data_IF_772491579093
#
_entry.id   IF_772491579093
#
_cell.length_a   1.000
_cell.length_b   1.000
_cell.length_c   1.000
_cell.angle_alpha   90.00
_cell.angle_beta   90.00
_cell.angle_gamma   90.00
#
_symmetry.space_group_name_H-M   'P 1'
#
loop_
_entity.id
_entity.type
_entity.pdbx_description
1 polymer ?
#
# COMPACT_ATOMS: atom_id res chain seq x y z
N UNK A 1 31.09 17.38 44.32
CA UNK A 1 29.73 17.63 43.97
C UNK A 1 29.58 17.53 42.98
N UNK A 2 29.75 16.20 42.04
CA UNK A 2 29.41 15.78 41.12
C UNK A 2 28.29 15.97 40.73
N UNK A 3 28.07 16.71 39.04
CA UNK A 3 26.33 16.89 38.60
C UNK A 3 26.13 16.47 37.56
N UNK A 4 25.78 15.50 36.71
CA UNK A 4 25.67 14.74 35.56
C UNK A 4 25.23 15.78 34.26
N UNK A 5 26.21 15.66 32.94
CA UNK A 5 25.85 15.80 32.12
C UNK A 5 24.56 15.44 31.58
N UNK A 6 23.26 16.22 31.45
CA UNK A 6 22.16 15.75 30.89
C UNK A 6 22.06 15.73 29.95
N UNK A 7 22.07 15.21 28.61
CA UNK A 7 21.81 15.62 27.38
C UNK A 7 20.39 15.74 27.50
N UNK A 8 20.02 16.78 27.15
CA UNK A 8 19.01 17.11 27.21
C UNK A 8 17.87 17.07 25.59
N UNK A 9 18.29 16.49 25.03
CA UNK A 9 17.74 15.76 23.61
C UNK A 9 17.29 14.48 23.38
N UNK A 10 16.83 14.16 24.19
CA UNK A 10 15.59 12.53 23.94
C UNK A 10 15.01 12.22 22.66
N UNK A 11 15.59 11.77 22.06
CA UNK A 11 15.12 11.86 20.60
C UNK A 11 13.59 11.08 20.63
N UNK A 12 12.41 12.25 20.34
CA UNK A 12 11.29 11.21 20.50
C UNK A 12 11.36 9.85 20.11
N UNK A 13 10.91 8.89 20.39
CA UNK A 13 11.15 7.24 20.48
C UNK A 13 9.70 7.48 19.62
N UNK A 14 9.32 8.25 18.63
CA UNK A 14 8.02 7.75 17.96
C UNK A 14 7.90 6.16 17.94
N UNK A 15 7.12 6.03 17.23
CA UNK A 15 6.82 4.71 16.44
C UNK A 15 7.52 4.38 15.81
N UNK A 16 9.15 3.55 15.82
CA UNK A 16 9.71 3.17 14.34
C UNK A 16 8.71 3.26 13.11
N UNK A 17 9.56 4.17 12.43
CA UNK A 17 9.02 3.93 10.59
C UNK A 17 8.70 2.47 10.33
N UNK A 18 7.42 2.26 11.01
CA UNK A 18 6.80 0.78 10.59
C UNK A 18 6.75 0.58 8.62
N UNK A 19 7.53 -0.47 8.32
CA UNK A 19 7.62 -0.58 6.87
C UNK A 19 6.67 0.10 6.39
N UNK A 20 6.81 1.32 5.70
CA UNK A 20 5.94 2.52 5.53
C UNK A 20 4.56 1.78 4.49
N UNK A 21 3.69 2.81 4.66
CA UNK A 21 2.24 2.38 4.05
C UNK A 21 2.32 2.28 2.33
N UNK A 22 3.64 2.18 2.00
CA UNK A 22 3.83 2.20 0.63
C UNK A 22 4.20 3.49 -0.29
N UNK A 23 4.42 3.48 -1.31
CA UNK A 23 4.28 4.65 -2.39
C UNK A 23 3.05 4.68 -2.67
N UNK A 24 2.27 6.10 -2.31
CA UNK A 24 1.23 6.42 -3.15
C UNK A 24 1.22 6.35 -4.69
N UNK A 25 0.44 5.61 -5.31
CA UNK A 25 0.36 5.65 -7.06
C UNK A 25 -1.16 6.43 -7.32
N UNK A 26 -1.17 7.76 -7.84
CA UNK A 26 -2.20 8.37 -8.02
C UNK A 26 -2.44 8.37 -9.63
N UNK A 27 -3.57 7.10 -9.83
CA UNK A 27 -3.46 7.24 -11.42
C UNK A 27 -5.01 7.67 -11.55
N UNK A 28 -5.33 8.31 -12.93
CA UNK A 28 -6.80 8.67 -13.19
C UNK A 28 -7.04 7.39 -14.22
N UNK A 29 -8.06 7.08 -13.44
CA UNK A 29 -8.65 5.58 -15.09
C UNK A 29 -10.31 6.77 -15.41
N UNK A 30 -9.97 6.18 -16.43
CA UNK A 30 -11.62 6.61 -17.15
C UNK A 30 -12.73 5.75 -16.68
N UNK A 31 -13.93 5.90 -16.82
CA UNK A 31 -14.72 5.22 -16.84
C UNK A 31 -15.09 3.61 -17.39
N UNK A 32 -14.32 3.00 -18.61
CA UNK A 32 -14.25 1.74 -19.28
C UNK A 32 -13.59 0.99 -18.34
N UNK A 33 -11.98 1.80 -18.30
CA UNK A 33 -11.42 0.94 -17.02
C UNK A 33 -11.87 0.21 -15.89
N UNK A 34 -12.60 1.19 -15.18
CA UNK A 34 -12.86 1.41 -13.90
C UNK A 34 -14.09 -0.01 -13.91
N UNK A 35 -14.93 0.53 -15.33
CA UNK A 35 -15.99 -0.77 -15.22
C UNK A 35 -15.70 -2.23 -15.08
N UNK A 36 -14.64 -2.45 -15.97
CA UNK A 36 -13.88 -3.83 -15.94
C UNK A 36 -13.44 -4.04 -14.61
N UNK A 37 -12.48 -3.41 -14.03
CA UNK A 37 -12.05 -3.66 -12.70
C UNK A 37 -12.98 -3.89 -11.75
N UNK A 38 -14.16 -3.18 -11.67
CA UNK A 38 -15.40 -3.34 -10.68
C UNK A 38 -16.27 -5.18 -11.17
N UNK A 39 -16.20 -5.63 -13.08
CA UNK A 39 -16.58 -6.25 -12.82
C UNK A 39 -16.25 -7.35 -12.55
N UNK A 40 -14.45 -7.53 -12.98
CA UNK A 40 -13.69 -8.61 -12.08
C UNK A 40 -13.58 -8.63 -10.79
N UNK A 41 -14.11 -7.30 -9.91
CA UNK A 41 -13.80 -7.77 -8.65
C UNK A 41 -15.18 -8.22 -7.95
N UNK A 42 -16.62 -8.40 -9.00
CA UNK A 42 -17.73 -8.35 -8.10
C UNK A 42 -17.72 -10.15 -8.97
N UNK A 43 -16.36 -10.88 -9.51
CA UNK A 43 -16.34 -12.43 -10.08
C UNK A 43 -15.62 -12.82 -8.79
N UNK A 44 -15.01 -11.45 -8.19
CA UNK A 44 -13.87 -12.66 -7.20
C UNK A 44 -15.12 -12.72 -5.88
N UNK A 45 -15.28 -14.00 -5.34
CA UNK A 45 -16.02 -14.86 -4.31
C UNK A 45 -15.63 -14.80 -2.99
N UNK A 46 -15.09 -13.26 -3.19
CA UNK A 46 -14.43 -12.88 -1.37
C UNK A 46 -15.12 -11.59 -1.29
N UNK A 47 -15.05 -11.89 0.39
CA UNK A 47 -16.28 -10.42 0.96
C UNK A 47 -15.18 -9.39 0.94
N UNK A 48 -15.69 -7.69 0.45
CA UNK A 48 -14.87 -7.07 0.67
C UNK A 48 -13.46 -6.62 -0.02
N UNK A 49 -13.32 -7.30 -1.15
CA UNK A 49 -12.02 -7.09 -1.93
C UNK A 49 -12.43 -5.42 -2.43
N UNK A 50 -11.30 -4.37 -2.01
CA UNK A 50 -11.27 -3.05 -2.41
C UNK A 50 -10.72 -3.02 -3.74
N UNK A 51 -11.02 -1.99 -4.71
CA UNK A 51 -10.11 -1.41 -5.91
C UNK A 51 -8.54 -1.54 -5.72
N UNK A 52 -7.65 -0.61 -4.69
CA UNK A 52 -6.52 -0.96 -4.78
C UNK A 52 -6.09 -2.56 -4.42
N UNK A 53 -6.73 -3.13 -3.42
CA UNK A 53 -5.87 -4.85 -3.54
C UNK A 53 -6.13 -5.42 -4.86
N UNK A 54 -7.57 -5.13 -5.23
CA UNK A 54 -7.68 -5.57 -6.63
C UNK A 54 -6.78 -5.14 -7.95
N UNK A 55 -6.14 -3.97 -8.12
CA UNK A 55 -5.59 -3.82 -9.18
C UNK A 55 -3.83 -4.32 -8.57
N UNK A 56 -3.25 -4.37 -7.02
CA UNK A 56 -2.36 -5.55 -7.08
C UNK A 56 -2.06 -6.72 -7.02
N UNK A 57 -3.00 -7.35 -7.14
CA UNK A 57 -3.40 -8.78 -7.85
C UNK A 57 -3.50 -8.75 -9.39
N UNK A 58 -4.38 -8.02 -9.99
CA UNK A 58 -3.59 -8.37 -11.29
C UNK A 58 -2.56 -7.93 -11.76
N UNK A 59 -2.00 -6.83 -11.10
CA UNK A 59 -0.60 -6.32 -11.21
C UNK A 59 0.76 -7.54 -11.02
N UNK A 60 0.88 -8.54 -10.23
CA UNK A 60 0.87 -9.68 -10.23
C UNK A 60 0.79 -10.20 -11.07
N UNK A 61 -0.55 -10.99 -11.61
CA UNK A 61 -0.94 -11.47 -12.29
C UNK A 61 -0.38 -11.47 -13.73
N UNK A 62 -0.67 -9.99 -14.24
CA UNK A 62 -0.12 -9.66 -15.06
C UNK A 62 1.81 -9.77 -15.43
N UNK A 63 2.10 -9.48 -14.51
CA UNK A 63 3.87 -9.27 -14.28
C UNK A 63 4.39 -11.10 -14.48
N UNK A 64 3.64 -11.87 -13.72
CA UNK A 64 3.74 -13.69 -13.79
C UNK A 64 3.59 -13.88 -15.09
N UNK A 65 2.66 -13.42 -15.94
CA UNK A 65 1.74 -14.12 -17.08
C UNK A 65 2.75 -13.38 -17.96
N UNK A 66 3.01 -12.59 -18.40
CA UNK A 66 4.73 -11.84 -18.87
C UNK A 66 6.09 -12.52 -18.65
N UNK A 67 6.40 -12.85 -17.57
CA UNK A 67 7.46 -13.32 -17.26
C UNK A 67 7.48 -14.72 -17.61
N UNK A 68 8.22 -15.17 -19.03
CA UNK A 68 8.51 -16.36 -19.64
C UNK A 68 8.78 -16.11 -21.12
#
# INVERSE_FOLDING_TARGET
>A
MGKSIGVITKKKRGRPVTTGKGMLIGVRLLDEPLAVLDGWIAKQNETGLTRPEAIRRLVELGLKAKGK
#
